data_IF_809978564421
#
_entry.id   IF_809978564421
#
_cell.length_a   1.000
_cell.length_b   1.000
_cell.length_c   1.000
_cell.angle_alpha   90.00
_cell.angle_beta   90.00
_cell.angle_gamma   90.00
#
_symmetry.space_group_name_H-M   'P 1'
#
loop_
_entity.id
_entity.type
_entity.pdbx_description
1 polymer ?
#
# COMPACT_ATOMS: atom_id res chain seq x y z
N UNK A 1 -11.41 -5.93 10.51
CA UNK A 1 -11.32 -4.11 11.10
C UNK A 1 -10.46 -3.55 11.15
N UNK A 2 -9.91 -2.70 10.59
CA UNK A 2 -8.86 -1.67 10.38
C UNK A 2 -9.17 -0.59 11.53
N UNK A 3 -7.89 -0.01 11.85
CA UNK A 3 -7.43 1.35 12.90
C UNK A 3 -6.45 2.14 12.44
N UNK A 4 -6.28 3.34 12.10
CA UNK A 4 -5.72 4.19 11.67
C UNK A 4 -5.29 5.34 12.95
N UNK A 5 -3.91 5.41 12.65
CA UNK A 5 -2.84 6.17 13.23
C UNK A 5 -2.28 7.09 12.37
N UNK A 6 -2.16 8.45 13.31
CA UNK A 6 -1.89 9.86 12.22
C UNK A 6 -0.30 9.54 12.39
N UNK A 7 0.12 8.71 12.63
CA UNK A 7 2.04 8.56 12.13
C UNK A 7 1.99 7.72 10.84
N UNK A 8 3.08 8.15 10.08
CA UNK A 8 3.57 7.35 9.30
C UNK A 8 4.16 6.74 9.52
N UNK A 9 4.42 5.39 8.53
CA UNK A 9 5.47 3.77 8.45
C UNK A 9 6.81 4.43 8.67
N UNK A 10 7.14 5.47 8.50
CA UNK A 10 8.50 6.27 8.19
C UNK A 10 8.82 7.17 7.84
N UNK A 11 9.53 8.11 8.28
CA UNK A 11 9.46 9.41 7.62
C UNK A 11 10.05 10.00 6.27
N UNK A 12 8.39 10.71 5.68
CA UNK A 12 8.54 11.05 3.89
C UNK A 12 8.46 12.48 3.73
N UNK A 13 9.24 13.19 4.58
CA UNK A 13 9.37 14.30 4.66
C UNK A 13 10.13 15.00 3.76
N UNK A 14 9.82 15.75 2.50
CA UNK A 14 10.70 16.25 1.42
C UNK A 14 11.56 17.78 2.45
N UNK A 15 12.77 17.87 1.98
CA UNK A 15 13.85 18.48 2.26
C UNK A 15 12.94 20.60 1.41
N UNK A 16 12.35 20.01 0.25
CA UNK A 16 12.06 21.21 -0.41
C UNK A 16 10.53 20.80 -0.95
N UNK A 17 10.31 21.72 -1.54
CA UNK A 17 8.89 21.52 -3.05
C UNK A 17 9.44 20.95 -4.15
N UNK A 18 9.36 20.40 -4.60
CA UNK A 18 9.71 19.77 -6.37
C UNK A 18 8.22 19.27 -6.86
N UNK A 19 7.88 19.85 -7.79
CA UNK A 19 6.72 19.39 -8.94
C UNK A 19 6.34 18.72 -9.38
N UNK A 20 7.55 18.39 -10.35
CA UNK A 20 8.19 17.41 -11.48
C UNK A 20 8.24 16.50 -10.55
N UNK A 21 9.14 16.21 -9.49
CA UNK A 21 9.72 14.89 -8.70
C UNK A 21 7.82 14.52 -8.30
N UNK A 22 7.10 15.09 -7.53
CA UNK A 22 5.70 14.97 -7.04
C UNK A 22 5.00 14.44 -8.29
N UNK A 23 5.25 14.92 -9.90
CA UNK A 23 4.35 14.40 -10.74
C UNK A 23 4.96 13.23 -11.25
N UNK A 24 6.00 12.63 -10.89
CA UNK A 24 6.93 11.35 -10.56
C UNK A 24 6.73 10.22 -9.78
N UNK A 25 5.94 10.64 -8.70
CA UNK A 25 5.73 9.74 -7.36
C UNK A 25 3.92 9.25 -7.81
N UNK A 26 3.63 10.05 -8.50
CA UNK A 26 1.97 9.71 -9.04
C UNK A 26 1.98 8.38 -9.72
N UNK A 27 3.31 7.85 -10.19
CA UNK A 27 3.32 6.54 -10.86
C UNK A 27 3.46 5.13 -9.94
N UNK A 28 4.26 5.89 -8.83
CA UNK A 28 4.17 5.18 -7.75
C UNK A 28 2.96 4.75 -6.85
N UNK A 29 2.37 5.99 -6.73
CA UNK A 29 0.98 5.50 -5.69
C UNK A 29 0.05 5.05 -6.79
N UNK A 30 -0.35 5.66 -7.91
CA UNK A 30 -1.47 5.34 -8.72
C UNK A 30 -1.13 4.62 -9.96
N UNK A 31 -0.17 4.59 -10.65
CA UNK A 31 0.61 4.31 -11.68
C UNK A 31 0.29 2.53 -11.83
N UNK A 32 0.17 1.77 -12.96
CA UNK A 32 -0.27 0.33 -13.14
C UNK A 32 0.15 -0.59 -12.09
N UNK A 33 1.26 -0.29 -11.69
CA UNK A 33 2.73 -0.61 -10.79
C UNK A 33 2.38 -0.17 -9.35
N UNK A 34 1.68 0.80 -9.30
CA UNK A 34 1.81 1.48 -8.11
C UNK A 34 1.01 0.93 -6.62
N UNK A 35 1.03 1.40 -5.61
CA UNK A 35 0.87 1.30 -4.08
C UNK A 35 -0.69 0.79 -4.35
N UNK A 36 -1.26 1.55 -4.61
CA UNK A 36 -3.17 1.31 -4.56
C UNK A 36 -3.70 0.15 -5.47
N UNK A 37 -2.58 -0.18 -6.82
CA UNK A 37 -2.71 -1.87 -7.36
C UNK A 37 -2.25 -2.75 -5.86
N UNK A 38 -0.85 -2.87 -5.96
CA UNK A 38 -0.52 -3.92 -5.20
C UNK A 38 -1.45 -3.91 -3.74
N UNK A 39 -2.07 -2.54 -2.94
CA UNK A 39 -2.98 -2.92 -1.95
C UNK A 39 -4.05 -3.66 -1.80
N UNK A 40 -4.69 -2.81 -2.69
CA UNK A 40 -5.89 -3.47 -3.61
C UNK A 40 -5.93 -5.17 -3.94
N UNK A 41 -4.92 -5.71 -4.83
CA UNK A 41 -4.65 -6.49 -5.41
C UNK A 41 -4.54 -8.09 -3.88
N UNK A 42 -3.40 -7.38 -2.65
CA UNK A 42 -3.83 -8.20 -1.83
C UNK A 42 -4.63 -8.44 -0.66
N UNK A 43 -5.54 -7.18 -0.45
CA UNK A 43 -6.59 -7.12 0.01
C UNK A 43 -7.96 -8.12 -0.65
N UNK A 44 -7.81 -7.80 -1.61
CA UNK A 44 -8.90 -8.76 -2.20
C UNK A 44 -8.79 -10.62 -2.42
N UNK A 45 -7.15 -10.50 -2.38
CA UNK A 45 -6.94 -11.81 -2.40
C UNK A 45 -6.77 -12.60 -1.06
N UNK A 46 -6.64 -11.37 0.21
CA UNK A 46 -6.91 -12.37 1.39
C UNK A 46 -8.13 -12.08 1.64
N UNK A 47 -9.03 -11.78 1.61
CA UNK A 47 -10.46 -12.16 1.51
C UNK A 47 -11.17 -13.36 0.82
N UNK A 48 -10.70 -13.37 -0.15
CA UNK A 48 -10.98 -14.28 -1.53
C UNK A 48 -10.31 -15.90 -0.99
N UNK A 49 -9.21 -15.42 0.13
CA UNK A 49 -8.29 -16.62 0.42
C UNK A 49 -9.18 -17.61 1.20
N UNK A 50 -9.51 -18.61 0.37
CA UNK A 50 -10.10 -20.15 1.17
C UNK A 50 -9.38 -21.06 1.80
N UNK A 51 -8.00 -20.70 1.73
CA UNK A 51 -6.86 -21.84 2.60
C UNK A 51 -7.20 -20.66 3.88
N UNK A 52 -7.27 -21.14 5.44
CA UNK A 52 -7.15 -20.76 6.13
C UNK A 52 -5.65 -20.87 6.68
N UNK A 53 -4.88 -19.68 8.06
CA UNK A 53 -3.56 -20.38 7.89
C UNK A 53 -2.62 -19.26 7.11
N UNK A 54 -1.57 -19.90 7.66
CA UNK A 54 -0.43 -18.90 7.27
C UNK A 54 -0.20 -18.47 5.74
N UNK A 55 -0.52 -18.39 5.22
CA UNK A 55 -0.58 -17.61 3.48
C UNK A 55 -2.23 -16.48 3.86
N UNK A 56 -2.84 -17.08 3.87
CA UNK A 56 -3.98 -15.98 4.13
C UNK A 56 -3.61 -14.88 5.14
N UNK A 57 -2.74 -14.79 6.14
CA UNK A 57 -2.26 -14.43 7.40
C UNK A 57 -0.85 -13.31 6.85
N UNK A 58 -0.44 -14.12 5.67
CA UNK A 58 0.98 -13.09 5.32
C UNK A 58 0.35 -12.08 4.18
N UNK A 59 -0.57 -12.69 3.43
CA UNK A 59 -1.54 -12.05 2.43
C UNK A 59 -2.00 -10.43 3.08
N UNK A 60 -2.89 -10.84 4.13
CA UNK A 60 -3.58 -9.67 4.90
C UNK A 60 -2.74 -8.64 5.91
N UNK A 61 -1.13 -9.79 6.10
CA UNK A 61 -0.45 -8.56 6.81
C UNK A 61 0.39 -7.63 5.66
N UNK A 62 0.58 -8.16 4.49
CA UNK A 62 1.08 -7.35 3.46
C UNK A 62 0.47 -6.31 2.96
N UNK A 63 -1.22 -7.03 2.92
CA UNK A 63 -1.99 -5.62 2.00
C UNK A 63 -2.52 -4.36 3.23
#
# INVERSE_FOLDING_TARGET
>A
MFRHTDHLQFDAKPEKPEPVYARKLQELIGGAFGEMTVTMQYLFQGWNCRMPGKYKDMIMDVA
#
